data_IF_603705318284
#
_entry.id   IF_603705318284
#
_cell.length_a   1.000
_cell.length_b   1.000
_cell.length_c   1.000
_cell.angle_alpha   90.00
_cell.angle_beta   90.00
_cell.angle_gamma   90.00
#
_symmetry.space_group_name_H-M   'P 1'
#
loop_
_entity.id
_entity.type
_entity.pdbx_description
1 polymer ?
#
# COMPACT_ATOMS: atom_id res chain seq x y z
N UNK A 1 43.92 -59.16 8.94
CA UNK A 1 43.32 -58.55 8.14
C UNK A 1 42.03 -57.80 8.84
N UNK A 2 42.36 -56.37 8.81
CA UNK A 2 40.80 -55.95 9.70
C UNK A 2 39.37 -56.32 9.07
N UNK A 3 38.74 -56.28 9.34
CA UNK A 3 37.48 -56.09 9.09
C UNK A 3 36.73 -54.82 8.64
N UNK A 4 36.68 -54.39 7.37
CA UNK A 4 36.03 -53.30 6.93
C UNK A 4 34.34 -53.01 7.72
N UNK A 5 34.62 -52.25 8.58
CA UNK A 5 33.10 -51.72 9.00
C UNK A 5 32.61 -51.01 7.65
N UNK A 6 31.30 -51.19 7.37
CA UNK A 6 30.55 -50.74 6.18
C UNK A 6 29.88 -49.40 7.12
N UNK A 7 30.28 -48.11 6.67
CA UNK A 7 29.74 -46.84 7.22
C UNK A 7 28.40 -46.94 6.57
N UNK A 8 27.27 -47.32 7.16
CA UNK A 8 25.80 -47.60 6.58
C UNK A 8 25.54 -46.03 6.61
N UNK A 9 25.48 -45.22 5.32
CA UNK A 9 25.02 -43.74 5.40
C UNK A 9 23.33 -44.13 5.69
N UNK A 10 23.00 -43.20 7.19
CA UNK A 10 21.62 -42.69 6.96
C UNK A 10 21.14 -41.90 6.22
N UNK A 11 19.76 -42.37 5.42
CA UNK A 11 19.42 -40.84 4.45
C UNK A 11 18.90 -39.73 5.12
N UNK A 12 19.90 -38.87 4.97
CA UNK A 12 19.02 -37.66 5.27
C UNK A 12 17.59 -37.16 5.34
N UNK A 13 16.72 -37.45 5.98
CA UNK A 13 15.41 -37.36 5.78
C UNK A 13 15.05 -35.48 5.51
N UNK A 14 15.29 -35.47 4.11
CA UNK A 14 14.70 -33.80 3.24
C UNK A 14 13.33 -33.53 4.24
N UNK A 15 13.83 -32.49 5.21
CA UNK A 15 12.67 -31.65 6.19
C UNK A 15 12.38 -31.30 4.99
N UNK A 16 10.63 -31.44 4.78
CA UNK A 16 10.25 -31.17 4.36
C UNK A 16 9.27 -29.92 4.88
N UNK A 17 10.14 -28.65 4.66
CA UNK A 17 9.54 -27.18 4.95
C UNK A 17 8.05 -27.39 4.67
N UNK A 18 7.18 -26.49 5.27
CA UNK A 18 6.15 -26.78 5.10
C UNK A 18 5.80 -26.12 4.21
N UNK A 19 5.00 -26.62 2.92
CA UNK A 19 4.86 -25.66 1.59
C UNK A 19 3.93 -24.48 2.09
N UNK A 20 4.50 -23.33 1.74
CA UNK A 20 3.82 -22.13 2.28
C UNK A 20 3.00 -21.97 1.45
N UNK A 21 1.57 -22.61 1.23
CA UNK A 21 0.30 -22.29 0.39
C UNK A 21 -0.07 -21.03 0.04
N UNK A 22 -0.33 -20.79 -1.26
CA UNK A 22 -0.12 -19.30 -1.66
C UNK A 22 -1.66 -19.68 -1.56
N UNK A 23 -1.80 -17.71 -1.02
CA UNK A 23 -3.62 -17.63 -0.57
C UNK A 23 -4.34 -18.06 -1.74
N UNK A 24 -3.51 -18.19 -3.20
CA UNK A 24 -4.92 -17.54 -4.17
C UNK A 24 -5.03 -19.61 -4.47
N UNK A 25 -4.47 -20.57 -3.91
CA UNK A 25 -4.92 -21.93 -3.80
C UNK A 25 -6.04 -22.46 -3.23
N UNK A 26 -6.36 -21.54 -2.14
CA UNK A 26 -7.25 -21.76 -1.20
C UNK A 26 -8.45 -21.34 -1.56
N UNK A 27 -8.47 -19.55 -2.72
CA UNK A 27 -9.63 -18.98 -2.63
C UNK A 27 -11.03 -19.65 -3.51
N UNK A 28 -11.94 -19.48 -2.92
CA UNK A 28 -13.11 -19.92 -3.32
C UNK A 28 -13.95 -18.55 -3.77
N UNK A 29 -14.52 -18.31 -5.04
CA UNK A 29 -14.97 -16.66 -5.20
C UNK A 29 -16.12 -17.10 -4.90
N UNK A 30 -16.71 -15.95 -3.78
CA UNK A 30 -18.38 -15.84 -3.77
C UNK A 30 -18.71 -14.77 -4.16
N UNK A 31 -18.02 -13.87 -4.98
CA UNK A 31 -18.72 -12.51 -5.70
C UNK A 31 -18.81 -13.09 -7.14
N UNK A 32 -19.99 -12.72 -8.32
CA UNK A 32 -19.71 -12.88 -9.87
C UNK A 32 -19.04 -12.27 -10.22
N UNK A 33 -17.79 -11.70 -10.01
CA UNK A 33 -16.82 -10.96 -10.25
C UNK A 33 -15.45 -11.39 -10.22
N UNK A 34 -15.31 -11.82 -8.78
CA UNK A 34 -14.42 -12.84 -8.29
C UNK A 34 -14.34 -14.90 -9.32
N UNK A 35 -15.40 -14.86 -9.24
CA UNK A 35 -16.17 -16.17 -10.91
C UNK A 35 -15.60 -15.80 -11.76
N UNK A 36 -15.65 -14.34 -12.36
CA UNK A 36 -15.17 -14.21 -13.74
C UNK A 36 -13.59 -14.09 -13.48
N UNK A 37 -13.36 -13.41 -12.72
CA UNK A 37 -11.68 -13.23 -12.79
C UNK A 37 -10.84 -15.05 -12.12
N UNK A 38 -11.60 -15.64 -11.27
CA UNK A 38 -11.36 -17.29 -11.22
C UNK A 38 -11.15 -18.25 -12.64
N UNK A 39 -12.29 -17.88 -13.01
CA UNK A 39 -12.55 -18.43 -14.51
C UNK A 39 -11.69 -17.76 -15.73
N UNK A 40 -11.08 -16.66 -15.37
CA UNK A 40 -10.12 -15.70 -16.62
C UNK A 40 -10.78 -15.17 -17.49
N UNK A 41 -12.22 -14.87 -17.43
CA UNK A 41 -13.12 -14.00 -18.42
C UNK A 41 -12.29 -12.67 -18.35
N UNK A 42 -11.94 -11.89 -17.08
CA UNK A 42 -11.64 -10.74 -16.74
C UNK A 42 -10.40 -11.04 -16.36
N UNK A 43 -8.89 -10.30 -17.38
CA UNK A 43 -7.97 -10.36 -16.97
C UNK A 43 -7.06 -8.95 -16.66
N UNK A 44 -7.68 -7.83 -16.74
CA UNK A 44 -7.26 -6.87 -16.89
C UNK A 44 -8.28 -5.97 -15.69
N UNK A 45 -7.33 -5.06 -14.48
CA UNK A 45 -7.89 -4.47 -13.96
C UNK A 45 -8.72 -3.23 -14.19
N UNK A 46 -8.47 -3.01 -15.31
CA UNK A 46 -8.87 -1.89 -16.27
C UNK A 46 -10.42 -2.49 -16.46
N UNK A 47 -10.86 -2.90 -16.82
CA UNK A 47 -12.00 -3.56 -17.06
C UNK A 47 -13.57 -3.52 -15.85
N UNK A 48 -12.55 -4.05 -14.89
CA UNK A 48 -13.81 -3.44 -13.53
C UNK A 48 -13.85 -2.05 -13.61
N UNK A 49 -12.91 -1.56 -13.18
CA UNK A 49 -13.03 -0.30 -13.18
C UNK A 49 -13.71 0.65 -14.02
N UNK A 50 -13.70 0.52 -15.38
CA UNK A 50 -14.56 0.64 -16.73
C UNK A 50 -15.98 0.25 -16.02
N UNK A 51 -16.30 -1.06 -15.38
CA UNK A 51 -17.72 -1.16 -15.02
C UNK A 51 -18.05 -0.42 -13.93
N UNK A 52 -17.88 0.11 -13.09
CA UNK A 52 -17.76 0.89 -12.11
C UNK A 52 -18.43 -0.24 -10.89
N UNK A 53 -18.07 -1.17 -10.68
CA UNK A 53 -17.96 -2.73 -9.77
C UNK A 53 -17.19 -2.07 -8.55
N UNK A 54 -17.56 -2.58 -7.43
CA UNK A 54 -16.90 -2.32 -6.18
C UNK A 54 -16.01 -3.89 -6.17
N UNK A 55 -14.85 -3.49 -5.75
CA UNK A 55 -14.00 -4.89 -5.13
C UNK A 55 -14.50 -4.95 -3.63
N UNK A 56 -14.44 -6.54 -3.78
CA UNK A 56 -15.41 -6.94 -1.93
C UNK A 56 -13.60 -8.02 -1.78
N UNK A 57 -13.09 -8.60 -2.52
CA UNK A 57 -12.44 -9.93 -2.25
C UNK A 57 -10.85 -9.58 -2.39
N UNK A 58 -10.04 -9.08 -1.86
CA UNK A 58 -8.90 -8.84 -1.99
C UNK A 58 -8.53 -10.10 -3.19
N UNK A 59 -8.59 -11.15 -2.82
CA UNK A 59 -7.82 -12.18 -4.04
C UNK A 59 -7.96 -11.95 -5.41
N UNK A 60 -8.69 -11.31 -5.57
CA UNK A 60 -9.60 -11.01 -7.45
C UNK A 60 -8.22 -10.09 -8.03
N UNK A 61 -7.38 -8.79 -6.61
CA UNK A 61 -6.43 -8.10 -6.90
C UNK A 61 -5.03 -8.93 -7.21
N UNK A 62 -4.79 -10.02 -5.93
CA UNK A 62 -3.57 -10.90 -6.19
C UNK A 62 -3.40 -11.74 -7.42
N UNK A 63 -5.12 -12.13 -8.21
CA UNK A 63 -4.54 -12.99 -9.31
C UNK A 63 -4.13 -11.84 -10.09
N UNK A 64 -5.28 -10.76 -10.76
CA UNK A 64 -4.96 -9.39 -11.64
C UNK A 64 -3.35 -8.71 -11.64
N UNK A 65 -2.85 -8.42 -10.80
CA UNK A 65 -1.80 -7.77 -10.47
C UNK A 65 -0.81 -8.62 -9.40
N UNK A 66 -0.32 -9.89 -9.70
CA UNK A 66 0.75 -10.31 -9.16
C UNK A 66 2.37 -9.18 -8.77
N UNK A 67 2.43 -8.67 -8.97
CA UNK A 67 3.62 -7.48 -8.62
C UNK A 67 3.25 -6.86 -7.39
N UNK A 68 2.46 -6.91 -7.29
CA UNK A 68 2.18 -5.67 -6.42
C UNK A 68 2.90 -5.46 -4.73
N UNK A 69 3.49 -4.79 -4.71
CA UNK A 69 4.67 -4.19 -3.89
C UNK A 69 3.33 -3.62 -2.50
N UNK A 70 3.93 -3.79 -0.95
CA UNK A 70 3.23 -2.83 0.35
C UNK A 70 4.23 -2.69 1.29
N UNK A 71 3.92 -1.64 1.52
CA UNK A 71 5.23 -1.04 2.61
C UNK A 71 4.15 -0.08 3.58
N UNK A 72 4.56 -0.57 5.09
CA UNK A 72 4.18 -0.11 6.10
C UNK A 72 4.55 1.39 6.37
N UNK A 73 3.58 2.27 6.75
CA UNK A 73 3.63 4.04 6.90
C UNK A 73 3.92 3.61 8.45
N UNK A 74 4.82 4.56 9.01
CA UNK A 74 5.07 4.37 10.45
C UNK A 74 4.24 5.33 11.38
N UNK A 75 3.15 5.07 11.78
CA UNK A 75 1.90 5.94 12.54
C UNK A 75 2.27 5.81 13.94
N UNK A 76 2.63 4.51 14.48
CA UNK A 76 3.13 4.93 16.02
C UNK A 76 4.31 5.82 16.62
N UNK A 77 4.21 6.06 17.81
CA UNK A 77 5.42 6.94 18.16
C UNK A 77 5.10 6.72 19.61
N UNK A 78 7.09 6.32 20.42
CA UNK A 78 7.10 5.74 21.65
C UNK A 78 8.07 7.28 21.74
N UNK A 79 7.57 7.71 23.13
CA UNK A 79 9.23 8.95 23.49
C UNK A 79 10.27 8.03 23.85
N UNK A 80 11.37 8.28 22.90
CA UNK A 80 12.32 7.80 23.29
C UNK A 80 13.47 8.21 24.45
N UNK A 81 14.14 7.73 24.85
CA UNK A 81 15.51 8.33 26.25
C UNK A 81 15.61 9.61 26.04
N UNK A 82 15.64 10.62 24.81
CA UNK A 82 16.10 11.81 25.06
C UNK A 82 14.60 12.90 24.67
N UNK A 83 13.50 12.33 25.48
CA UNK A 83 12.47 13.23 24.69
C UNK A 83 12.21 13.50 22.96
N UNK A 84 12.95 13.21 22.28
CA UNK A 84 12.05 12.59 20.84
C UNK A 84 10.85 11.49 20.47
N UNK A 85 10.48 11.73 19.73
CA UNK A 85 9.87 10.76 19.39
C UNK A 85 10.39 9.51 17.94
N UNK A 86 10.35 8.24 18.78
CA UNK A 86 10.47 7.23 18.09
C UNK A 86 9.63 6.67 17.25
N UNK A 87 9.91 6.38 15.95
CA UNK A 87 8.25 6.09 15.18
C UNK A 87 8.14 4.70 14.40
N UNK A 88 7.32 4.11 15.15
CA UNK A 88 6.89 3.08 14.72
C UNK A 88 6.07 2.65 14.08
N UNK A 89 6.14 1.13 13.17
CA UNK A 89 4.90 0.73 12.37
C UNK A 89 3.79 0.84 13.05
N UNK A 90 3.34 0.45 14.23
CA UNK A 90 2.21 0.56 14.83
C UNK A 90 1.46 1.78 15.79
N UNK A 91 0.52 1.91 15.62
CA UNK A 91 -0.29 2.78 16.73
C UNK A 91 -0.93 1.76 17.97
N UNK A 92 -0.54 2.04 18.98
CA UNK A 92 -1.32 1.17 19.69
C UNK A 92 -2.33 2.34 20.62
N UNK A 93 -3.26 1.76 21.04
CA UNK A 93 -4.58 2.36 21.45
C UNK A 93 -4.73 1.65 22.61
N UNK A 94 -4.88 2.31 23.41
CA UNK A 94 -5.72 1.86 25.42
C UNK A 94 -7.15 2.00 25.25
N UNK A 95 -8.01 1.20 25.58
CA UNK A 95 -9.48 1.79 26.20
C UNK A 95 -9.47 1.09 27.79
N UNK A 96 -9.97 1.96 27.88
CA UNK A 96 -10.54 1.59 29.79
C UNK A 96 -11.28 0.97 29.78
N UNK A 97 -11.13 -0.22 30.38
CA UNK A 97 -12.53 -1.19 30.99
C UNK A 97 -12.39 -1.31 32.15
N UNK A 98 -14.00 -1.63 33.52
CA UNK A 98 -13.58 -1.93 34.24
C UNK A 98 -12.81 -2.91 35.09
N UNK A 99 -12.41 -4.13 33.65
CA UNK A 99 -11.51 -5.21 34.23
C UNK A 99 -9.80 -4.15 33.97
N UNK A 100 -9.79 -3.11 33.80
CA UNK A 100 -8.71 -2.60 33.04
C UNK A 100 -8.18 -2.04 31.73
N UNK A 101 -6.77 -2.12 31.29
CA UNK A 101 -6.72 -1.20 30.09
C UNK A 101 -6.55 -2.60 29.03
N UNK A 102 -7.58 -2.29 28.30
CA UNK A 102 -7.55 -3.23 26.64
C UNK A 102 -6.48 -2.82 25.53
N UNK A 103 -5.54 -3.12 24.60
CA UNK A 103 -4.51 -2.31 24.28
C UNK A 103 -5.19 -2.96 22.49
N UNK A 104 -5.51 -2.19 21.39
CA UNK A 104 -5.42 -2.22 20.40
C UNK A 104 -4.27 -1.89 19.44
N UNK A 105 -3.91 -2.59 18.47
CA UNK A 105 -3.08 -2.27 17.57
C UNK A 105 -3.22 -1.61 16.00
N UNK A 106 -3.33 -0.40 15.53
CA UNK A 106 -3.50 0.02 14.52
C UNK A 106 -2.17 -0.08 13.80
N UNK A 107 -3.03 -0.48 12.23
CA UNK A 107 -1.61 -0.50 11.42
C UNK A 107 -2.16 0.27 9.50
N UNK A 108 -1.33 1.16 9.15
CA UNK A 108 -1.96 1.95 7.90
C UNK A 108 -0.50 1.44 7.21
N UNK A 109 -1.00 0.80 5.84
CA UNK A 109 -0.17 0.79 4.87
C UNK A 109 -0.80 1.04 3.61
N UNK A 110 0.22 1.38 2.54
CA UNK A 110 -0.01 1.53 1.04
C UNK A 110 0.59 0.38 0.48
N UNK A 111 0.13 0.36 -0.94
CA UNK A 111 0.31 -1.01 -1.84
C UNK A 111 -0.02 -0.49 -3.10
N UNK A 112 1.01 -1.09 -4.10
CA UNK A 112 1.17 0.06 -5.34
C UNK A 112 2.04 -1.20 -6.42
N UNK A 113 1.92 -1.21 -7.72
CA UNK A 113 2.63 -1.51 -8.62
C UNK A 113 4.07 -0.71 -8.92
N UNK A 114 4.26 0.21 -8.60
CA UNK A 114 4.95 1.34 -9.25
C UNK A 114 4.66 1.66 -10.75
N UNK A 115 3.19 1.72 -11.03
CA UNK A 115 2.91 1.68 -12.34
C UNK A 115 1.32 2.33 -12.70
N UNK A 116 1.25 3.63 -11.30
CA UNK A 116 -0.40 4.14 -11.68
C UNK A 116 -0.84 3.00 -10.76
N UNK A 117 -0.89 2.41 -10.26
CA UNK A 117 -2.12 2.20 -9.58
C UNK A 117 -1.34 1.72 -7.90
N UNK A 118 -1.90 2.18 -6.97
CA UNK A 118 -1.71 2.67 -5.45
C UNK A 118 -3.06 2.68 -4.92
N UNK A 119 -3.39 2.01 -3.39
CA UNK A 119 -4.07 1.98 -2.80
C UNK A 119 -3.62 1.91 -1.53
N UNK A 120 -4.37 2.77 -0.43
CA UNK A 120 -4.13 2.58 1.06
C UNK A 120 -5.19 1.84 2.26
N UNK A 121 -4.75 1.21 3.07
CA UNK A 121 -5.41 0.78 4.04
C UNK A 121 -5.43 0.65 5.55
N UNK A 122 -6.54 0.71 6.46
CA UNK A 122 -6.08 0.84 7.97
C UNK A 122 -6.33 -0.26 8.96
N UNK A 123 -5.92 -1.08 9.01
CA UNK A 123 -6.37 -2.38 9.72
C UNK A 123 -6.38 -2.09 11.20
N UNK A 124 -6.77 -2.53 12.46
CA UNK A 124 -6.91 -2.67 13.80
C UNK A 124 -7.24 -4.12 13.91
N UNK A 125 -6.72 -4.57 14.99
CA UNK A 125 -6.33 -5.86 15.63
C UNK A 125 -5.96 -5.84 17.06
N UNK A 126 -6.41 -7.27 17.86
CA UNK A 126 -5.75 -7.01 19.39
C UNK A 126 -4.33 -7.28 18.95
N UNK A 127 -3.59 -7.73 18.08
CA UNK A 127 -2.37 -8.46 17.81
C UNK A 127 -1.35 -7.42 16.37
N UNK A 128 -0.22 -7.37 16.41
CA UNK A 128 -0.18 -6.39 15.72
C UNK A 128 0.03 -7.04 14.27
N UNK A 129 0.40 -8.48 13.97
CA UNK A 129 0.71 -9.24 12.48
C UNK A 129 -0.63 -8.90 11.53
N UNK A 130 -1.63 -9.35 12.53
CA UNK A 130 -3.39 -9.82 12.16
C UNK A 130 -3.66 -8.13 11.70
N UNK A 131 -2.97 -6.80 12.68
CA UNK A 131 -3.38 -5.49 12.00
C UNK A 131 -2.82 -5.35 10.83
N UNK A 132 -1.61 -5.74 10.56
CA UNK A 132 -1.28 -5.83 8.90
C UNK A 132 -2.08 -6.02 7.87
N UNK A 133 -1.89 -7.47 8.15
CA UNK A 133 -2.51 -8.37 7.56
C UNK A 133 -4.05 -8.05 6.98
N UNK A 134 -5.27 -6.71 8.05
CA UNK A 134 -5.53 -6.65 7.36
C UNK A 134 -5.87 -5.19 6.85
N UNK A 135 -4.71 -4.75 6.89
CA UNK A 135 -4.37 -3.15 6.63
C UNK A 135 -4.30 -3.66 4.94
N UNK A 136 -3.31 -4.36 4.62
CA UNK A 136 -2.96 -4.98 3.13
C UNK A 136 -4.35 -5.41 2.59
N UNK A 137 -5.28 -6.12 3.42
CA UNK A 137 -6.01 -6.52 2.37
C UNK A 137 -6.98 -5.51 2.22
N UNK A 138 -7.46 -4.25 2.88
CA UNK A 138 -8.36 -3.63 3.42
C UNK A 138 -7.20 -2.43 1.75
N UNK A 139 -6.26 -2.24 1.67
CA UNK A 139 -5.30 -1.40 1.19
C UNK A 139 -5.42 -1.78 -0.26
N UNK A 140 -5.57 -3.07 -1.16
CA UNK A 140 -6.19 -3.95 -2.32
C UNK A 140 -7.07 -3.82 -2.38
N UNK A 141 -8.19 -3.60 -1.74
CA UNK A 141 -9.58 -3.47 -1.50
C UNK A 141 -9.75 -1.33 -2.27
N UNK A 142 -9.06 -0.63 -1.73
CA UNK A 142 -9.15 0.44 -1.86
C UNK A 142 -8.17 0.81 -2.88
N UNK A 143 -7.63 0.08 -4.21
CA UNK A 143 -7.50 0.78 -5.55
C UNK A 143 -7.61 1.66 -6.34
N UNK A 144 -6.79 2.65 -6.59
CA UNK A 144 -7.03 3.90 -7.43
C UNK A 144 -5.85 3.40 -8.08
N UNK A 145 -6.54 3.66 -10.01
CA UNK A 145 -5.51 4.36 -10.84
C UNK A 145 -5.40 5.64 -10.31
N UNK A 146 -4.31 6.09 -10.82
CA UNK A 146 -2.88 7.03 -10.85
C UNK A 146 -3.21 7.40 -12.52
N UNK A 147 -3.37 9.03 -12.95
CA UNK A 147 -2.96 9.24 -14.29
C UNK A 147 -1.72 10.19 -14.11
N UNK A 148 -0.53 9.57 -14.45
CA UNK A 148 0.97 10.08 -14.61
C UNK A 148 1.41 10.69 -16.20
N UNK A 149 2.18 11.63 -15.87
CA UNK A 149 2.38 12.37 -17.34
C UNK A 149 3.71 13.87 -17.27
N UNK A 150 3.30 14.38 -17.36
CA UNK A 150 5.01 15.56 -17.87
C UNK A 150 3.68 16.77 -17.60
N UNK A 151 3.62 17.72 -16.64
CA UNK A 151 2.67 18.53 -16.40
C UNK A 151 3.32 20.07 -16.24
N UNK A 152 4.95 19.53 -15.99
CA UNK A 152 6.01 20.75 -15.95
C UNK A 152 6.09 21.84 -17.31
N UNK A 153 5.54 23.22 -16.84
CA UNK A 153 5.73 24.20 -17.97
C UNK A 153 7.64 23.82 -18.44
N UNK A 154 8.53 23.27 -17.31
CA UNK A 154 9.83 23.61 -17.74
C UNK A 154 10.53 22.28 -18.52
N UNK A 155 9.75 21.15 -18.61
CA UNK A 155 9.71 19.96 -19.46
C UNK A 155 9.07 19.45 -20.74
N UNK A 156 9.35 19.38 -21.75
CA UNK A 156 8.75 18.79 -22.76
C UNK A 156 9.18 17.33 -23.02
N UNK A 157 9.35 16.68 -21.97
CA UNK A 157 9.52 15.69 -22.32
C UNK A 157 8.07 14.52 -22.04
N UNK A 158 7.85 13.74 -23.32
CA UNK A 158 6.82 13.24 -23.58
C UNK A 158 6.32 11.55 -22.45
N UNK A 159 7.49 11.79 -21.15
CA UNK A 159 7.52 10.57 -20.35
C UNK A 159 6.55 10.68 -18.93
N UNK A 160 6.53 9.29 -18.62
CA UNK A 160 5.08 9.75 -17.45
C UNK A 160 5.95 9.56 -16.17
N UNK A 161 6.95 10.57 -16.08
CA UNK A 161 7.39 10.57 -14.95
C UNK A 161 6.76 11.63 -13.84
N UNK A 162 6.30 12.38 -14.15
CA UNK A 162 5.11 13.36 -13.01
C UNK A 162 4.05 13.00 -12.71
N UNK A 163 3.24 14.36 -12.77
CA UNK A 163 1.48 14.42 -12.55
C UNK A 163 1.58 15.59 -14.04
N UNK A 164 0.47 15.40 -14.54
CA UNK A 164 -0.24 15.91 -15.81
C UNK A 164 -0.47 17.62 -15.15
N UNK A 165 -1.03 17.52 -14.21
CA UNK A 165 -1.68 19.13 -13.50
C UNK A 165 -1.65 18.98 -12.30
N UNK A 166 -1.69 20.60 -11.80
CA UNK A 166 -1.76 20.69 -9.96
C UNK A 166 -2.94 19.81 -9.56
N UNK A 167 -3.09 19.22 -8.62
CA UNK A 167 -3.94 18.89 -7.97
C UNK A 167 -3.54 19.17 -6.23
N UNK A 168 -4.93 19.49 -5.63
CA UNK A 168 -5.14 19.43 -4.08
C UNK A 168 -5.88 18.36 -3.67
N UNK A 169 -5.28 17.67 -2.19
CA UNK A 169 -6.05 17.14 -1.49
C UNK A 169 -6.47 17.23 0.08
N UNK A 170 -7.10 17.08 0.90
CA UNK A 170 -8.01 17.79 1.91
C UNK A 170 -8.28 16.45 2.89
N UNK A 171 -7.49 16.36 3.87
CA UNK A 171 -8.00 14.92 5.00
C UNK A 171 -8.04 15.86 6.50
N UNK A 172 -9.44 16.30 7.46
CA UNK A 172 -9.11 16.83 8.26
C UNK A 172 -9.03 18.39 8.48
N UNK A 173 -7.20 18.60 8.92
CA UNK A 173 -7.14 19.71 9.30
C UNK A 173 -5.58 20.14 8.22
N UNK A 174 -5.24 18.80 7.78
CA UNK A 174 -4.36 18.79 6.67
C UNK A 174 -4.60 18.92 5.27
N UNK A 175 -3.49 19.78 4.75
CA UNK A 175 -4.27 19.94 2.76
C UNK A 175 -2.98 19.85 2.31
N UNK A 176 -3.07 19.26 1.17
CA UNK A 176 -1.59 18.95 0.41
C UNK A 176 -1.97 19.72 -1.15
N UNK A 177 -0.79 20.31 -1.70
CA UNK A 177 -0.56 20.62 -3.15
C UNK A 177 0.27 19.68 -3.53
N UNK A 178 -0.02 18.81 -4.45
CA UNK A 178 0.75 18.11 -5.46
C UNK A 178 1.22 18.85 -7.13
N UNK A 179 2.23 19.30 -6.81
CA UNK A 179 2.53 20.01 -8.13
C UNK A 179 3.43 19.38 -8.98
N UNK A 180 3.64 19.19 -10.66
CA UNK A 180 3.95 18.81 -11.00
C UNK A 180 5.54 19.24 -11.51
N UNK A 181 7.10 18.23 -11.19
CA UNK A 181 7.99 18.78 -11.58
C UNK A 181 8.47 18.25 -12.79
N UNK A 182 9.93 18.66 -13.51
CA UNK A 182 11.08 18.88 -14.29
C UNK A 182 11.38 17.50 -13.95
N UNK A 183 11.79 16.37 -14.85
CA UNK A 183 12.81 15.53 -14.83
C UNK A 183 13.97 15.32 -14.35
N UNK A 184 14.35 14.40 -13.21
CA UNK A 184 15.48 14.70 -12.49
C UNK A 184 15.54 14.97 -10.68
N UNK A 185 14.60 16.19 -10.72
CA UNK A 185 14.61 16.62 -9.14
C UNK A 185 14.09 15.16 -8.56
N UNK A 186 13.43 14.27 -8.62
CA UNK A 186 12.61 13.53 -7.45
C UNK A 186 11.96 13.79 -6.81
N UNK A 187 11.81 12.82 -5.61
CA UNK A 187 10.21 12.67 -4.99
C UNK A 187 10.40 14.01 -3.63
N UNK A 188 9.97 15.37 -3.88
CA UNK A 188 10.48 16.41 -2.92
C UNK A 188 9.06 16.40 -2.01
N UNK A 189 9.48 15.52 -0.99
CA UNK A 189 8.22 15.01 -0.25
C UNK A 189 9.19 14.54 1.54
N UNK A 190 7.98 14.61 2.51
CA UNK A 190 8.33 13.93 3.34
C UNK A 190 8.60 12.36 3.13
N UNK A 191 9.36 11.68 4.29
CA UNK A 191 9.63 10.41 3.79
C UNK A 191 8.35 9.18 3.80
N UNK A 192 7.41 9.26 4.72
CA UNK A 192 5.92 8.42 4.49
C UNK A 192 5.21 9.42 3.06
N UNK A 193 5.26 9.86 2.86
CA UNK A 193 4.86 10.78 1.31
C UNK A 193 5.47 9.94 0.32
N UNK A 194 6.57 10.43 0.69
CA UNK A 194 8.09 9.40 -0.57
C UNK A 194 7.00 8.13 -0.74
N UNK A 195 7.18 7.46 0.27
CA UNK A 195 6.84 5.94 0.25
C UNK A 195 5.48 5.64 -0.95
N UNK A 196 4.10 6.69 -0.47
CA UNK A 196 3.26 6.44 -1.59
C UNK A 196 3.43 6.73 -2.92
N UNK A 197 4.15 7.95 -2.87
CA UNK A 197 4.48 8.42 -4.61
C UNK A 197 5.20 7.19 -5.26
N UNK A 198 6.41 6.97 -4.34
CA UNK A 198 7.28 5.83 -5.66
C UNK A 198 6.24 4.84 -5.24
N UNK A 199 4.92 3.72 -5.04
CA UNK A 199 4.55 2.90 -5.45
C UNK A 199 3.21 3.57 -6.32
N UNK A 200 2.86 4.41 -6.28
CA UNK A 200 1.92 5.23 -7.31
C UNK A 200 3.00 5.39 -8.62
N UNK A 201 4.10 4.75 -8.63
CA UNK A 201 4.90 5.16 -10.19
C UNK A 201 5.38 6.50 -10.35
N UNK A 202 5.28 7.41 -9.59
CA UNK A 202 6.22 8.71 -9.65
C UNK A 202 7.33 8.88 -9.17
N UNK A 203 8.00 9.53 -10.30
CA UNK A 203 9.51 9.81 -10.07
C UNK A 203 9.86 11.10 -9.24
N UNK A 204 9.41 12.23 -10.14
CA UNK A 204 9.64 13.67 -9.50
C UNK A 204 8.33 14.76 -9.71
N UNK A 205 8.14 15.34 -8.33
CA UNK A 205 6.89 15.73 -7.81
C UNK A 205 7.38 16.52 -6.56
N UNK A 206 7.05 17.80 -6.64
CA UNK A 206 6.88 18.70 -5.65
C UNK A 206 5.21 18.90 -4.87
N UNK A 207 5.68 18.32 -3.44
CA UNK A 207 4.67 18.23 -2.39
C UNK A 207 4.91 19.70 -1.75
N UNK A 208 3.71 20.73 -1.52
CA UNK A 208 3.87 21.54 -0.33
C UNK A 208 2.49 20.88 0.72
N UNK A 209 2.60 21.10 2.27
CA UNK A 209 1.90 20.25 2.99
C UNK A 209 1.49 21.78 3.92
N UNK A 210 0.13 21.41 4.08
CA UNK A 210 -0.32 22.69 5.07
C UNK A 210 -1.00 22.04 6.34
N UNK A 211 -0.70 22.90 7.11
CA UNK A 211 -2.07 22.45 8.73
C UNK A 211 -1.06 21.13 9.57
N UNK A 212 -1.66 20.18 10.67
CA UNK A 212 -0.92 19.34 11.29
C UNK A 212 -0.30 18.06 11.13
N UNK A 213 0.72 17.99 9.93
CA UNK A 213 1.68 17.21 9.60
C UNK A 213 2.12 15.82 10.51
N UNK A 214 2.05 16.50 11.72
CA UNK A 214 2.15 15.16 12.78
C UNK A 214 1.48 14.28 12.44
N UNK A 215 0.50 14.19 12.26
CA UNK A 215 -0.92 13.13 11.77
C UNK A 215 -1.14 12.18 10.86
N UNK A 216 -0.08 11.68 10.88
CA UNK A 216 0.51 11.12 9.14
C UNK A 216 -0.82 10.21 8.51
N UNK A 217 -1.51 9.74 8.87
CA UNK A 217 -2.57 9.42 8.93
C UNK A 217 -3.43 10.01 7.54
N UNK A 218 -4.02 11.46 8.15
CA UNK A 218 -4.50 12.17 7.46
C UNK A 218 -3.24 13.20 6.38
N UNK A 219 -2.49 12.94 6.70
CA UNK A 219 -1.38 13.94 5.57
C UNK A 219 -1.79 12.30 4.45
N UNK A 220 -0.89 11.37 4.74
CA UNK A 220 -0.92 10.05 3.20
C UNK A 220 -2.63 10.14 2.52
N UNK A 221 -3.38 10.27 3.94
CA UNK A 221 -4.91 10.07 3.31
C UNK A 221 -5.35 11.46 2.37
N UNK A 222 -4.65 12.55 2.56
CA UNK A 222 -4.54 13.65 1.54
C UNK A 222 -4.03 13.83 0.54
N UNK A 223 -2.89 13.12 0.60
CA UNK A 223 -1.95 12.79 -0.78
C UNK A 223 -2.65 11.80 -1.58
N UNK A 224 -3.57 11.14 -0.94
CA UNK A 224 -4.09 9.75 -1.79
C UNK A 224 -5.13 10.33 -2.31
N UNK A 225 -6.32 11.49 -1.70
CA UNK A 225 -7.25 11.97 -1.84
C UNK A 225 -6.84 13.52 -3.79
N UNK A 226 -5.53 13.38 -3.73
CA UNK A 226 -5.15 14.60 -4.58
C UNK A 226 -4.68 13.92 -5.88
N UNK A 227 -4.33 12.52 -5.47
CA UNK A 227 -3.74 11.24 -6.40
C UNK A 227 -4.91 11.14 -7.08
N UNK A 228 -6.14 10.52 -6.37
CA UNK A 228 -7.85 10.33 -6.52
C UNK A 228 -8.31 11.37 -7.38
N UNK A 229 -8.25 12.65 -7.90
CA UNK A 229 -8.54 13.87 -8.22
C UNK A 229 -7.81 14.33 -9.35
N UNK A 230 -6.86 13.54 -9.89
CA UNK A 230 -6.01 13.51 -10.82
C UNK A 230 -6.78 12.87 -12.14
N UNK A 231 -7.65 11.79 -11.65
CA UNK A 231 -8.60 10.87 -12.46
C UNK A 231 -9.44 11.57 -12.90
N UNK A 232 -10.43 12.56 -12.16
CA UNK A 232 -11.46 12.97 -12.38
C UNK A 232 -11.66 14.07 -13.25
N UNK A 233 -10.06 15.03 -13.26
CA UNK A 233 -10.36 15.68 -14.26
C UNK A 233 -10.16 15.98 -15.65
N UNK A 234 -10.46 14.42 -16.02
CA UNK A 234 -9.70 13.88 -17.15
C UNK A 234 -11.07 14.23 -17.96
N UNK A 235 -12.30 13.85 -17.50
CA UNK A 235 -13.95 13.37 -17.34
C UNK A 235 -14.23 14.95 -18.22
N UNK A 236 -13.85 16.00 -18.55
CA UNK A 236 -13.85 16.98 -19.60
C UNK A 236 -13.70 18.31 -18.46
#
# INVERSE_FOLDING_TARGET
MPEEEKEEEIPVTEEIAPKVVSPLEKWIPKTEIGKAVFEGKITNIDEIFKLGKKIIEPEIIDKLVPNLKNEIILIGGRTGKGGGIERIPTRITATMTKSGRRFTYSAFVVVGNEDGLVGIGKGTAPETRAAIEKAIAKAKLNLIKIKRGCGSWECTCNTEHSIPYKSSGKTGSVRVILLPAPKGIGLVADDESKKILRLAGIKDIWVKTFGDTSTRINLISAIFDALKKLYIYDRG
#
